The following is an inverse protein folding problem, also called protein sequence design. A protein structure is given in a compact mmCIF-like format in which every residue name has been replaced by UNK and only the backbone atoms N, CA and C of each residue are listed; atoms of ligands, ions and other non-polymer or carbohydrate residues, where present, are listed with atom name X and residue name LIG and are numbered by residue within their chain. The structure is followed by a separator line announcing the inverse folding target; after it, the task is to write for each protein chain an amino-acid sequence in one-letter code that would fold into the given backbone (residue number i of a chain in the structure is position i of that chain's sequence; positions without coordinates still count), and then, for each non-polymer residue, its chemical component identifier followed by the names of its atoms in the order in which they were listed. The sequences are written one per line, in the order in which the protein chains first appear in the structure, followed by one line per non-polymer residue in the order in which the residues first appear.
data_IF_416379394762
#
_entry.id   IF_416379394762
#
_cell.length_a   1.000
_cell.length_b   1.000
_cell.length_c   1.000
_cell.angle_alpha   90.00
_cell.angle_beta   90.00
_cell.angle_gamma   90.00
#
_symmetry.space_group_name_H-M   'P 1'
#
loop_
_entity.id
_entity.type
_entity.pdbx_description
1 polymer ?
#
# COMPACT_ATOMS: atom_id res chain seq x y z
N UNK A 1 68.98 29.20 -0.11
CA UNK A 1 67.62 29.33 0.63
C UNK A 1 66.86 28.12 -0.18
N UNK A 2 67.33 27.00 -0.87
CA UNK A 2 66.73 26.06 -1.12
C UNK A 2 66.86 24.70 -0.03
N UNK A 3 67.93 24.87 0.70
CA UNK A 3 68.10 24.00 1.74
C UNK A 3 67.67 24.07 3.15
N UNK A 4 67.29 25.31 3.87
CA UNK A 4 66.64 24.85 4.29
C UNK A 4 65.27 24.66 4.86
N UNK A 5 64.27 25.02 3.56
CA UNK A 5 62.85 24.34 3.58
C UNK A 5 63.27 22.82 3.31
N UNK A 6 64.08 21.88 2.88
CA UNK A 6 63.74 20.58 3.24
C UNK A 6 64.24 19.89 4.50
N UNK A 7 65.03 20.74 5.52
CA UNK A 7 65.17 20.11 7.18
C UNK A 7 63.78 20.60 7.63
N UNK A 8 63.10 21.56 7.27
CA UNK A 8 61.76 21.85 8.09
C UNK A 8 60.86 21.08 8.29
N UNK A 9 60.57 20.58 6.84
CA UNK A 9 59.67 19.85 6.02
C UNK A 9 59.41 18.16 6.77
N UNK A 10 60.78 17.96 6.62
CA UNK A 10 61.48 16.62 7.82
C UNK A 10 61.16 16.50 9.21
N UNK A 11 61.63 17.35 9.81
CA UNK A 11 61.69 18.14 11.28
C UNK A 11 59.76 17.46 11.33
N UNK A 12 59.05 18.25 10.56
CA UNK A 12 57.69 18.33 10.76
C UNK A 12 56.75 17.39 10.63
N UNK A 13 57.35 16.43 9.67
CA UNK A 13 56.77 14.99 9.54
C UNK A 13 57.21 14.31 10.59
N UNK A 14 58.66 14.33 11.51
CA UNK A 14 58.57 13.63 12.48
C UNK A 14 58.01 13.70 13.67
N UNK A 15 57.56 14.99 14.36
CA UNK A 15 56.79 15.64 14.94
C UNK A 15 55.10 15.31 15.00
N UNK A 16 54.98 14.94 13.88
CA UNK A 16 53.35 14.67 13.20
C UNK A 16 53.34 13.16 13.43
N UNK A 17 54.47 12.51 13.02
CA UNK A 17 54.48 10.93 13.49
C UNK A 17 54.40 10.39 14.70
N UNK A 18 55.54 11.23 15.96
CA UNK A 18 55.45 10.86 17.13
C UNK A 18 53.85 11.36 17.70
N UNK A 19 53.40 12.26 17.67
CA UNK A 19 51.97 12.81 18.18
C UNK A 19 50.93 11.61 17.58
N UNK A 20 51.32 11.20 16.12
CA UNK A 20 49.97 10.10 15.96
C UNK A 20 50.60 8.35 17.19
N UNK A 21 51.56 8.58 16.82
CA UNK A 21 52.08 7.11 17.39
C UNK A 21 51.12 7.15 19.34
N UNK A 22 52.10 8.45 19.88
CA UNK A 22 52.26 8.58 21.07
C UNK A 22 50.05 9.02 21.80
N UNK A 23 49.37 9.33 20.44
CA UNK A 23 47.88 8.91 20.78
C UNK A 23 47.38 7.76 20.63
N UNK A 24 48.20 6.63 20.09
CA UNK A 24 47.79 5.46 19.34
C UNK A 24 48.08 4.79 21.10
N UNK A 25 49.28 5.15 21.52
CA UNK A 25 49.46 4.35 22.72
C UNK A 25 48.77 4.95 24.13
N UNK A 26 48.43 6.13 23.83
CA UNK A 26 47.51 6.01 25.09
C UNK A 26 46.21 5.72 25.05
N UNK A 27 45.29 5.73 23.78
CA UNK A 27 44.19 5.55 23.28
C UNK A 27 44.09 3.95 23.84
N UNK A 28 45.12 3.26 23.35
CA UNK A 28 45.02 1.84 23.68
C UNK A 28 45.07 1.24 25.40
N UNK A 29 46.25 2.22 26.46
CA UNK A 29 46.07 1.82 27.65
C UNK A 29 45.20 2.79 28.53
N UNK A 30 44.19 3.39 28.22
CA UNK A 30 43.38 3.71 28.55
C UNK A 30 42.11 3.02 28.55
N UNK A 31 41.66 2.58 27.35
CA UNK A 31 40.69 1.18 26.83
C UNK A 31 40.61 0.37 27.79
N UNK A 32 42.58 -0.07 28.33
CA UNK A 32 42.27 -1.51 28.60
C UNK A 32 41.98 -1.56 30.41
N UNK A 33 41.76 -0.54 30.78
CA UNK A 33 41.87 -0.64 32.30
C UNK A 33 40.84 0.20 33.01
N UNK A 34 39.84 1.03 32.42
CA UNK A 34 38.78 1.26 32.73
C UNK A 34 37.35 1.70 33.14
N UNK A 35 37.03 -0.03 31.79
CA UNK A 35 35.78 -0.15 31.57
C UNK A 35 35.14 -1.37 31.19
N UNK A 36 34.25 -1.87 31.46
CA UNK A 36 33.63 -3.37 31.49
C UNK A 36 33.46 -3.46 30.49
N UNK A 37 33.15 -4.55 29.06
CA UNK A 37 33.80 -4.78 28.22
C UNK A 37 33.26 -4.02 26.89
N UNK A 38 33.64 -2.87 26.68
CA UNK A 38 32.91 -2.11 25.40
C UNK A 38 33.45 -3.27 24.27
N UNK A 39 33.85 -4.04 24.39
CA UNK A 39 33.55 -5.47 22.96
C UNK A 39 32.03 -6.19 22.92
N UNK A 40 31.49 -6.38 24.01
CA UNK A 40 30.35 -7.01 24.18
C UNK A 40 28.95 -6.03 23.65
N UNK A 41 29.06 -4.43 23.89
CA UNK A 41 28.44 -3.37 23.75
C UNK A 41 28.64 -2.72 22.76
N UNK A 42 29.83 -2.74 21.99
CA UNK A 42 29.91 -2.80 20.75
C UNK A 42 29.65 -3.48 19.81
N UNK A 43 30.46 -4.91 19.87
CA UNK A 43 29.80 -5.78 19.00
C UNK A 43 28.30 -6.00 19.01
N UNK A 44 27.71 -6.04 20.34
CA UNK A 44 26.03 -5.61 19.94
C UNK A 44 25.69 -4.29 19.18
N UNK A 45 26.20 -3.72 19.24
CA UNK A 45 25.29 -2.05 18.18
C UNK A 45 26.14 -2.24 16.85
N UNK A 46 27.59 -2.96 16.58
CA UNK A 46 27.53 -2.95 15.34
C UNK A 46 27.24 -4.20 14.55
N UNK A 47 26.64 -5.44 15.59
CA UNK A 47 25.90 -6.46 14.87
C UNK A 47 24.00 -5.98 14.45
N UNK A 48 23.82 -5.08 15.55
CA UNK A 48 22.37 -4.70 15.19
C UNK A 48 22.39 -3.30 14.30
N UNK A 49 23.57 -2.69 13.80
CA UNK A 49 24.14 -1.74 12.48
C UNK A 49 24.19 -2.21 11.25
N UNK A 50 25.03 -3.06 10.92
CA UNK A 50 25.86 -3.61 9.85
C UNK A 50 26.01 -5.09 9.62
N UNK A 51 25.75 -6.17 10.36
CA UNK A 51 25.58 -7.65 10.08
C UNK A 51 24.10 -8.02 10.49
N UNK A 52 23.03 -7.64 11.27
CA UNK A 52 22.16 -8.46 11.69
C UNK A 52 22.82 -9.20 12.76
N UNK A 53 22.12 -9.50 13.93
CA UNK A 53 22.17 -10.90 14.89
C UNK A 53 22.38 -12.29 14.40
N UNK A 54 23.75 -12.46 14.01
CA UNK A 54 24.08 -14.01 13.39
C UNK A 54 23.59 -15.03 14.74
N UNK A 55 23.51 -15.75 14.48
CA UNK A 55 22.78 -17.31 14.95
C UNK A 55 24.12 -17.04 16.36
N UNK A 56 25.56 -17.05 16.20
CA UNK A 56 26.65 -16.95 16.72
C UNK A 56 26.65 -16.15 17.86
N UNK A 57 26.07 -14.62 17.17
CA UNK A 57 26.25 -14.16 18.58
C UNK A 57 24.89 -13.81 19.57
N UNK A 58 24.02 -14.33 18.57
CA UNK A 58 22.92 -14.77 19.85
C UNK A 58 22.88 -15.80 20.78
N UNK A 59 23.75 -17.00 20.35
CA UNK A 59 24.47 -18.13 21.25
C UNK A 59 25.28 -17.58 22.33
N UNK A 60 26.34 -16.50 22.54
CA UNK A 60 27.10 -15.89 22.80
C UNK A 60 26.71 -15.11 23.98
N UNK A 61 25.01 -14.11 23.31
CA UNK A 61 24.46 -13.06 24.20
C UNK A 61 23.15 -13.14 24.32
N UNK A 62 22.51 -14.08 24.75
CA UNK A 62 21.04 -14.57 24.45
C UNK A 62 19.80 -13.39 24.93
N UNK A 63 20.31 -12.55 25.95
CA UNK A 63 19.79 -12.07 26.50
C UNK A 63 19.61 -10.24 25.66
N UNK A 64 20.73 -10.10 25.42
CA UNK A 64 21.05 -9.28 24.67
C UNK A 64 20.18 -9.12 23.06
N UNK A 65 20.45 -10.59 22.35
CA UNK A 65 19.62 -10.85 21.33
C UNK A 65 18.34 -10.61 21.48
N UNK A 66 17.43 -11.53 22.23
CA UNK A 66 15.88 -11.71 22.86
C UNK A 66 16.06 -9.88 22.61
N UNK A 67 16.62 -8.98 23.52
CA UNK A 67 16.08 -7.56 23.90
C UNK A 67 16.10 -6.49 22.37
N UNK A 68 17.18 -7.24 21.75
CA UNK A 68 17.46 -6.63 20.62
C UNK A 68 16.18 -7.03 19.78
N UNK A 69 15.76 -8.20 19.75
CA UNK A 69 14.79 -8.19 18.69
C UNK A 69 13.13 -8.32 19.47
N UNK A 70 13.18 -7.96 20.63
CA UNK A 70 11.70 -7.10 21.30
C UNK A 70 11.84 -5.70 20.46
N UNK A 71 12.98 -5.26 20.60
CA UNK A 71 13.19 -3.69 19.82
C UNK A 71 12.41 -3.58 18.50
N UNK A 72 13.28 -4.76 17.78
CA UNK A 72 12.85 -4.94 16.47
C UNK A 72 10.94 -5.10 16.04
N UNK A 73 11.12 -5.90 16.92
CA UNK A 73 9.30 -6.40 16.94
C UNK A 73 8.69 -4.92 17.22
N UNK A 74 9.21 -4.48 17.78
CA UNK A 74 8.06 -3.11 18.33
C UNK A 74 7.95 -1.82 17.40
N UNK A 75 9.31 -2.00 16.49
CA UNK A 75 9.59 -0.88 15.51
C UNK A 75 8.31 -1.47 14.47
N UNK A 76 8.73 -2.70 14.08
CA UNK A 76 7.46 -3.18 12.99
C UNK A 76 6.35 -3.38 13.60
N UNK A 77 5.73 -3.22 14.55
CA UNK A 77 4.08 -2.92 15.28
C UNK A 77 3.85 -1.61 14.90
N UNK A 78 4.70 -0.75 15.24
CA UNK A 78 4.31 0.62 15.18
C UNK A 78 4.39 0.94 13.50
N UNK A 79 5.52 0.25 12.72
CA UNK A 79 5.51 0.57 11.19
C UNK A 79 3.89 -0.09 10.75
N UNK A 80 3.55 -0.72 11.24
CA UNK A 80 2.60 -1.82 10.78
C UNK A 80 0.95 -0.61 11.26
N UNK A 81 1.30 -0.20 12.08
CA UNK A 81 -0.15 0.90 12.98
C UNK A 81 0.31 1.84 11.77
N UNK A 82 0.97 2.58 11.39
CA UNK A 82 1.51 3.50 10.10
C UNK A 82 0.86 3.17 8.67
N UNK A 83 1.47 1.80 8.61
CA UNK A 83 0.89 1.34 7.51
C UNK A 83 -0.67 0.66 6.88
N UNK A 84 -1.46 0.39 8.21
CA UNK A 84 -2.69 0.53 8.59
C UNK A 84 -3.26 1.67 8.29
N UNK A 85 -2.84 2.66 9.30
CA UNK A 85 -3.44 3.59 8.99
C UNK A 85 -3.65 4.77 7.75
N UNK A 86 -2.94 4.70 6.86
CA UNK A 86 -2.41 5.17 5.62
C UNK A 86 -3.42 4.28 4.64
N UNK A 87 -3.36 2.48 4.85
CA UNK A 87 -4.27 1.96 3.85
C UNK A 87 -5.76 2.28 4.18
N UNK A 88 -6.34 2.19 5.61
CA UNK A 88 -7.21 3.14 5.62
C UNK A 88 -7.91 4.33 5.19
N UNK A 89 -7.14 5.13 5.47
CA UNK A 89 -7.66 6.39 4.80
C UNK A 89 -7.32 6.30 3.21
N UNK A 90 -6.74 5.62 2.90
CA UNK A 90 -6.38 5.31 0.90
C UNK A 90 -8.20 4.43 0.97
N UNK A 91 -8.45 3.55 1.62
CA UNK A 91 -9.65 2.97 1.32
C UNK A 91 -10.52 3.84 1.27
N UNK A 92 -10.84 4.44 2.56
CA UNK A 92 -11.80 5.45 2.58
C UNK A 92 -11.73 6.72 1.46
N UNK A 93 -10.70 6.96 1.11
CA UNK A 93 -11.00 7.87 -0.47
C UNK A 93 -11.03 6.98 -1.34
N UNK A 94 -11.46 5.40 -1.83
CA UNK A 94 -11.86 4.99 -2.83
C UNK A 94 -13.42 4.34 -2.42
N UNK A 95 -13.69 3.98 -1.48
CA UNK A 95 -15.44 4.50 -0.68
C UNK A 95 -16.29 5.36 -1.70
N UNK A 96 -15.47 6.58 -0.90
CA UNK A 96 -16.09 7.77 -2.05
C UNK A 96 -15.68 7.97 -3.43
N UNK A 97 -15.11 7.71 -3.65
CA UNK A 97 -14.90 7.59 -4.74
C UNK A 97 -15.83 6.95 -5.50
N UNK A 98 -16.03 5.68 -5.18
CA UNK A 98 -16.87 4.84 -6.09
C UNK A 98 -18.44 5.13 -5.40
N UNK A 99 -18.70 5.55 -4.63
CA UNK A 99 -20.13 6.24 -4.33
C UNK A 99 -20.35 7.27 -5.21
N UNK A 100 -19.53 7.97 -5.52
CA UNK A 100 -19.62 9.22 -6.75
C UNK A 100 -19.70 8.25 -8.07
N UNK A 101 -18.64 6.86 -8.20
CA UNK A 101 -19.51 6.78 -9.77
C UNK A 101 -19.92 6.17 -9.48
N UNK A 102 -20.47 5.20 -8.62
CA UNK A 102 -22.17 4.62 -8.66
C UNK A 102 -23.55 5.81 -8.96
N UNK A 103 -23.56 6.84 -8.05
CA UNK A 103 -24.13 7.96 -8.38
C UNK A 103 -24.19 8.61 -9.83
N UNK A 104 -22.85 9.03 -10.66
CA UNK A 104 -22.83 8.90 -11.91
C UNK A 104 -23.79 7.89 -13.01
N UNK A 105 -23.54 6.72 -12.53
CA UNK A 105 -23.96 5.11 -13.60
C UNK A 105 -25.41 5.51 -13.14
N UNK A 106 -25.67 5.86 -11.77
CA UNK A 106 -27.30 5.54 -11.50
C UNK A 106 -28.29 6.92 -12.43
N UNK A 107 -27.32 8.11 -12.39
CA UNK A 107 -28.04 8.85 -12.99
C UNK A 107 -27.93 9.39 -15.15
N UNK A 108 -26.79 8.18 -15.50
CA UNK A 108 -27.08 8.63 -16.69
C UNK A 108 -28.11 7.33 -16.59
N UNK A 109 -28.11 6.30 -16.03
CA UNK A 109 -29.18 5.29 -16.71
C UNK A 109 -30.82 6.15 -16.14
N UNK A 110 -31.22 6.94 -15.15
CA UNK A 110 -32.28 7.71 -15.31
C UNK A 110 -32.35 9.02 -16.13
N UNK A 111 -31.47 9.43 -16.48
CA UNK A 111 -31.37 10.43 -18.08
C UNK A 111 -31.70 9.68 -19.03
N UNK A 112 -31.27 8.03 -19.21
CA UNK A 112 -31.89 7.72 -20.55
C UNK A 112 -32.87 6.71 -20.39
N UNK A 113 -33.49 6.74 -19.29
CA UNK A 113 -35.10 6.29 -18.96
C UNK A 113 -35.71 7.43 -19.77
N UNK A 114 -35.53 8.44 -18.68
CA UNK A 114 -36.46 9.56 -19.11
C UNK A 114 -36.36 10.18 -20.89
N UNK A 115 -35.44 10.02 -20.82
CA UNK A 115 -34.83 10.52 -22.52
C UNK A 115 -35.39 9.71 -23.66
N UNK A 116 -35.76 8.36 -23.07
CA UNK A 116 -36.24 7.41 -24.20
C UNK A 116 -37.69 7.72 -23.84
N UNK A 117 -38.08 8.09 -22.85
CA UNK A 117 -39.95 7.95 -22.85
C UNK A 117 -40.23 9.60 -23.36
N UNK A 118 -39.68 10.48 -23.53
CA UNK A 118 -39.76 11.71 -24.19
C UNK A 118 -39.33 11.63 -25.62
N UNK A 119 -38.54 10.35 -25.92
CA UNK A 119 -38.12 10.25 -27.52
C UNK A 119 -39.38 9.89 -28.31
N UNK A 120 -40.10 8.55 -27.35
CA UNK A 120 -41.39 8.08 -27.76
C UNK A 120 -42.29 9.18 -27.67
N UNK A 121 -42.51 9.96 -27.11
CA UNK A 121 -43.60 10.95 -27.24
C UNK A 121 -43.59 11.74 -28.26
N UNK A 122 -42.52 12.91 -28.30
CA UNK A 122 -42.13 13.75 -29.26
C UNK A 122 -42.02 12.52 -30.69
N UNK A 123 -41.46 11.59 -31.20
CA UNK A 123 -41.30 11.15 -32.34
C UNK A 123 -43.21 10.16 -32.28
N UNK A 124 -44.21 10.20 -31.70
CA UNK A 124 -45.65 9.94 -32.36
C UNK A 124 -46.27 11.62 -32.90
N UNK A 125 -46.04 12.25 -31.35
CA UNK A 125 -46.86 13.85 -31.71
C UNK A 125 -46.01 14.52 -33.29
N UNK A 126 -45.10 13.90 -33.41
CA UNK A 126 -44.21 15.09 -34.33
C UNK A 126 -43.60 16.33 -33.28
N UNK A 127 -43.31 16.52 -32.30
CA UNK A 127 -42.92 17.82 -31.54
C UNK A 127 -42.00 17.83 -31.22
N UNK A 128 -41.16 19.03 -30.49
CA UNK A 128 -40.25 19.19 -29.32
C UNK A 128 -40.35 18.33 -28.39
N UNK A 129 -39.04 18.08 -27.49
CA UNK A 129 -39.31 17.36 -25.88
C UNK A 129 -38.32 18.25 -25.44
N UNK A 130 -38.25 18.62 -24.39
CA UNK A 130 -37.56 19.02 -23.32
C UNK A 130 -37.00 18.18 -22.44
N UNK A 131 -35.55 17.93 -22.63
CA UNK A 131 -34.86 17.07 -21.90
C UNK A 131 -33.86 17.81 -21.17
N UNK A 132 -33.27 17.81 -20.09
CA UNK A 132 -32.27 18.05 -19.32
C UNK A 132 -32.27 19.93 -19.58
N UNK A 133 -33.36 20.34 -19.44
CA UNK A 133 -33.69 22.05 -19.59
C UNK A 133 -33.57 22.44 -21.17
N UNK A 134 -33.44 21.66 -22.18
CA UNK A 134 -32.95 22.16 -23.70
C UNK A 134 -34.05 21.67 -24.38
N UNK A 135 -34.46 22.19 -25.26
CA UNK A 135 -35.49 21.75 -26.35
C UNK A 135 -34.57 20.73 -27.48
N UNK A 136 -35.49 20.12 -27.85
CA UNK A 136 -34.39 19.08 -28.61
C UNK A 136 -35.57 18.78 -29.99
N UNK A 137 -35.17 18.35 -31.08
CA UNK A 137 -36.06 17.69 -31.97
C UNK A 137 -35.65 15.99 -31.98
N UNK A 138 -36.69 15.26 -32.56
CA UNK A 138 -36.70 13.79 -32.36
C UNK A 138 -35.65 13.12 -32.68
N UNK A 139 -34.77 13.44 -33.88
CA UNK A 139 -33.45 13.32 -34.06
C UNK A 139 -32.18 13.93 -33.41
N UNK A 140 -32.67 15.13 -32.61
CA UNK A 140 -31.14 15.73 -31.81
C UNK A 140 -31.36 14.91 -30.51
N UNK A 141 -32.51 14.50 -30.05
CA UNK A 141 -32.71 13.96 -28.98
C UNK A 141 -32.02 12.10 -28.89
N UNK A 142 -32.41 11.77 -30.09
CA UNK A 142 -32.05 10.17 -30.55
C UNK A 142 -30.04 10.30 -30.43
N UNK A 143 -29.83 11.30 -31.02
CA UNK A 143 -27.94 11.78 -30.72
C UNK A 143 -28.10 11.97 -29.52
N UNK A 144 -28.36 12.32 -28.45
CA UNK A 144 -28.08 12.78 -27.59
C UNK A 144 -28.24 11.41 -26.21
N UNK A 145 -28.81 10.48 -26.89
CA UNK A 145 -29.16 9.50 -26.23
C UNK A 145 -28.41 8.52 -26.22
N UNK A 146 -27.98 8.26 -27.52
CA UNK A 146 -27.14 7.63 -28.41
C UNK A 146 -25.76 8.14 -27.38
N UNK A 147 -25.40 9.15 -27.52
CA UNK A 147 -24.29 9.03 -26.37
C UNK A 147 -24.09 8.77 -25.17
N UNK A 148 -25.28 9.10 -24.32
CA UNK A 148 -25.50 8.66 -22.96
C UNK A 148 -25.42 6.82 -22.82
N UNK A 149 -25.85 6.52 -24.16
CA UNK A 149 -25.94 5.34 -23.71
C UNK A 149 -24.59 4.55 -24.37
N UNK A 150 -23.80 5.51 -25.40
CA UNK A 150 -21.99 4.84 -25.28
C UNK A 150 -21.30 5.45 -24.10
N UNK A 151 -21.66 6.09 -23.30
CA UNK A 151 -21.25 6.85 -22.24
C UNK A 151 -21.54 5.29 -20.91
N UNK A 152 -22.23 4.42 -20.22
CA UNK A 152 -22.74 3.96 -20.06
C UNK A 152 -21.65 2.95 -19.57
N UNK A 153 -21.19 1.58 -20.88
CA UNK A 153 -20.61 0.98 -20.78
C UNK A 153 -18.67 1.45 -19.99
N UNK A 154 -18.59 2.69 -19.93
CA UNK A 154 -17.67 3.64 -19.41
C UNK A 154 -17.46 3.12 -18.08
N UNK A 155 -18.66 4.21 -17.99
CA UNK A 155 -19.10 4.31 -16.43
C UNK A 155 -19.53 2.97 -15.39
N UNK A 156 -19.74 1.73 -16.36
CA UNK A 156 -20.09 0.73 -15.25
C UNK A 156 -18.50 0.04 -15.04
N UNK A 157 -17.60 0.20 -16.41
CA UNK A 157 -16.08 -0.44 -16.21
C UNK A 157 -15.05 0.64 -15.27
N UNK A 158 -15.35 1.88 -14.85
CA UNK A 158 -14.81 2.47 -13.76
C UNK A 158 -15.66 1.85 -12.62
N UNK A 159 -17.00 2.27 -12.25
CA UNK A 159 -17.74 1.59 -10.97
C UNK A 159 -16.61 -0.09 -10.88
N UNK A 160 -16.67 -0.70 -11.44
CA UNK A 160 -16.44 -2.14 -11.81
C UNK A 160 -14.77 -2.06 -10.88
N UNK A 161 -13.94 -1.07 -11.52
CA UNK A 161 -12.22 -0.62 -11.58
C UNK A 161 -12.22 -0.26 -9.91
N UNK A 162 -13.11 0.42 -9.20
CA UNK A 162 -13.15 1.24 -8.30
C UNK A 162 -13.47 0.20 -7.35
N UNK A 163 -14.46 -0.79 -7.69
CA UNK A 163 -15.32 -1.64 -6.66
C UNK A 163 -13.92 -2.92 -6.25
N UNK A 164 -12.96 -3.31 -7.51
CA UNK A 164 -11.86 -4.46 -7.28
C UNK A 164 -11.14 -3.38 -6.49
N UNK A 165 -10.48 -2.61 -6.72
CA UNK A 165 -9.69 -1.77 -5.85
C UNK A 165 -9.78 -1.91 -4.54
N UNK A 166 -10.85 -1.50 -4.03
CA UNK A 166 -11.60 -1.56 -2.71
C UNK A 166 -11.73 -2.65 -1.99
N UNK A 167 -12.08 -4.20 -2.84
CA UNK A 167 -11.92 -5.24 -2.21
C UNK A 167 -10.13 -5.48 -1.93
N UNK A 168 -9.45 -4.99 -3.10
CA UNK A 168 -8.03 -5.56 -2.80
C UNK A 168 -7.38 -5.04 -1.40
N UNK A 169 -7.76 -3.56 -1.59
CA UNK A 169 -7.52 -2.68 -0.09
C UNK A 169 -7.70 -3.20 0.93
N UNK A 170 -9.28 -3.75 0.72
CA UNK A 170 -9.99 -4.64 2.38
C UNK A 170 -9.31 -5.80 2.23
N UNK A 171 -8.91 -6.43 1.51
CA UNK A 171 -7.87 -7.53 2.00
C UNK A 171 -6.67 -7.59 2.60
N UNK A 172 -5.69 -6.42 1.97
CA UNK A 172 -4.70 -5.83 2.41
C UNK A 172 -4.98 -5.49 3.59
N UNK A 173 -5.40 -4.47 3.68
CA UNK A 173 -5.63 -3.73 5.87
C UNK A 173 -5.68 -5.14 6.40
N UNK A 174 -7.20 -5.65 6.02
CA UNK A 174 -7.22 -7.42 6.99
C UNK A 174 -5.92 -8.35 7.22
N UNK A 175 -5.29 -8.75 6.38
CA UNK A 175 -4.26 -8.92 6.68
C UNK A 175 -2.53 -8.25 7.50
N UNK A 176 -2.95 -6.90 7.00
CA UNK A 176 -2.21 -6.47 8.13
C UNK A 176 -2.72 -6.75 9.40
N UNK A 177 -3.57 -6.70 9.46
CA UNK A 177 -4.26 -5.75 10.73
C UNK A 177 -4.06 -7.47 11.63
N UNK A 178 -3.78 -9.11 10.92
CA UNK A 178 -3.96 -9.93 11.52
C UNK A 178 -2.19 -10.39 11.68
N UNK A 179 -0.81 -9.83 10.49
CA UNK A 179 0.35 -9.68 11.40
C UNK A 179 0.17 -8.44 12.17
N UNK A 180 -0.45 -7.53 12.40
CA UNK A 180 -0.03 -6.95 13.47
C UNK A 180 -0.80 -7.46 14.79
N UNK A 181 -1.32 -8.61 14.90
CA UNK A 181 -1.94 -9.19 16.13
C UNK A 181 -0.78 -10.32 16.69
N UNK A 182 0.11 -10.72 15.09
CA UNK A 182 1.23 -11.69 15.40
C UNK A 182 2.31 -11.09 16.01
N UNK A 183 2.86 -10.04 15.17
CA UNK A 183 3.56 -9.47 16.13
C UNK A 183 3.81 -8.87 17.12
N UNK A 184 2.47 -8.04 17.82
CA UNK A 184 2.21 -8.20 19.20
C UNK A 184 2.21 -9.20 19.89
N UNK A 185 1.39 -10.41 19.94
CA UNK A 185 1.96 -11.83 20.64
C UNK A 185 3.37 -12.01 20.53
N UNK A 186 3.78 -12.59 19.88
CA UNK A 186 5.43 -12.50 19.96
C UNK A 186 5.90 -11.37 20.49
N UNK A 187 5.85 -9.94 20.78
CA UNK A 187 6.54 -9.34 20.70
C UNK A 187 6.02 -9.23 22.63
N UNK A 188 5.15 -9.73 23.20
CA UNK A 188 4.47 -9.41 24.52
C UNK A 188 5.11 -10.85 25.25
N UNK A 189 5.72 -11.80 24.31
CA UNK A 189 5.98 -12.72 24.76
C UNK A 189 7.58 -12.86 25.54
N UNK A 190 8.32 -11.93 24.81
CA UNK A 190 9.88 -11.84 24.61
C UNK A 190 10.26 -11.72 26.15
N UNK A 191 9.45 -10.49 26.56
CA UNK A 191 9.90 -10.46 28.24
C UNK A 191 9.77 -11.42 29.18
N UNK A 192 8.99 -12.31 29.34
CA UNK A 192 9.13 -13.56 29.91
C UNK A 192 10.16 -14.28 29.08
N UNK A 193 10.21 -14.37 28.16
CA UNK A 193 11.56 -15.19 27.42
C UNK A 193 12.89 -15.07 28.45
N UNK A 194 13.35 -13.14 28.26
CA UNK A 194 13.93 -12.82 28.68
C UNK A 194 14.57 -13.08 29.95
N UNK A 195 13.54 -13.21 30.98
CA UNK A 195 13.73 -13.23 32.30
C UNK A 195 14.13 -15.04 32.51
N UNK A 196 13.25 -15.89 31.79
CA UNK A 196 13.67 -17.24 31.66
C UNK A 196 14.96 -17.83 31.49
N UNK A 197 15.69 -16.42 30.84
CA UNK A 197 17.14 -16.77 30.07
C UNK A 197 18.10 -16.44 31.39
N UNK A 198 17.71 -15.28 31.45
CA UNK A 198 18.69 -14.63 33.05
C UNK A 198 18.66 -15.57 34.12
N UNK A 199 17.66 -16.32 34.73
CA UNK A 199 16.97 -16.85 35.51
C UNK A 199 17.95 -18.30 35.37
N UNK A 200 18.21 -18.46 33.91
CA UNK A 200 19.31 -19.79 33.42
C UNK A 200 18.76 -21.09 32.92
N UNK A 201 17.61 -21.04 32.91
CA UNK A 201 16.24 -22.00 32.59
C UNK A 201 16.90 -22.40 31.28
N UNK A 202 17.17 -23.75 31.31
CA UNK A 202 17.34 -24.44 29.65
C UNK A 202 16.50 -24.47 29.00
N UNK A 203 15.92 -23.61 28.25
CA UNK A 203 14.93 -24.06 27.25
C UNK A 203 15.25 -24.33 26.05
N UNK A 204 15.22 -25.49 25.45
CA UNK A 204 15.92 -25.51 23.99
C UNK A 204 14.66 -24.86 23.29
N UNK A 205 13.71 -24.11 23.27
CA UNK A 205 12.48 -23.94 22.39
C UNK A 205 12.84 -22.15 21.97
N UNK A 206 13.72 -21.72 22.80
CA UNK A 206 14.05 -20.38 22.37
C UNK A 206 14.76 -19.96 20.84
N UNK A 207 15.38 -20.61 20.28
CA UNK A 207 15.92 -20.92 19.15
C UNK A 207 15.18 -21.14 18.16
N UNK A 208 13.94 -21.70 18.04
CA UNK A 208 12.60 -21.79 17.60
C UNK A 208 12.06 -20.79 17.17
N UNK A 209 11.53 -20.32 18.61
CA UNK A 209 10.88 -19.01 18.72
C UNK A 209 11.49 -17.90 17.70
N UNK A 210 12.73 -17.60 18.23
CA UNK A 210 13.61 -16.11 17.39
C UNK A 210 13.47 -16.73 16.35
N UNK A 211 13.82 -18.02 15.79
CA UNK A 211 13.38 -18.37 14.18
C UNK A 211 12.20 -17.84 13.50
N UNK A 212 11.16 -18.17 14.19
CA UNK A 212 10.11 -17.65 13.74
C UNK A 212 9.43 -16.43 14.17
N UNK A 213 10.18 -15.80 14.92
CA UNK A 213 9.97 -14.11 15.05
C UNK A 213 10.62 -13.04 14.06
N UNK A 214 11.82 -14.05 13.81
CA UNK A 214 13.08 -13.55 12.52
C UNK A 214 12.00 -13.48 11.01
N UNK A 215 11.78 -14.81 10.92
CA UNK A 215 11.02 -14.96 9.50
C UNK A 215 9.98 -14.11 9.48
N UNK A 216 9.02 -13.86 10.75
CA UNK A 216 7.75 -12.88 10.84
C UNK A 216 7.95 -11.31 10.63
N UNK A 217 9.16 -11.06 11.43
CA UNK A 217 9.69 -10.06 10.46
C UNK A 217 10.26 -9.11 9.83
N UNK A 218 10.87 -10.39 8.67
CA UNK A 218 11.07 -10.38 7.64
C UNK A 218 9.98 -10.63 6.32
N UNK A 219 9.08 -11.22 6.66
CA UNK A 219 8.17 -11.30 5.99
C UNK A 219 7.01 -9.96 5.67
N UNK A 220 6.89 -9.58 7.43
CA UNK A 220 5.62 -7.82 7.21
C UNK A 220 7.07 -7.19 6.42
N UNK A 221 8.15 -6.84 7.04
CA UNK A 221 9.12 -5.99 6.28
C UNK A 221 8.86 -6.01 4.53
N UNK A 222 8.96 -7.11 4.13
CA UNK A 222 8.89 -7.18 2.57
C UNK A 222 7.35 -7.04 2.43
N UNK A 223 6.44 -7.57 2.82
CA UNK A 223 4.82 -6.96 2.68
C UNK A 223 4.80 -5.27 2.95
N UNK A 224 5.59 -4.83 3.78
CA UNK A 224 5.24 -2.99 3.65
C UNK A 224 6.31 -2.57 2.69
N UNK A 225 7.27 -3.38 2.15
CA UNK A 225 7.86 -2.51 0.89
C UNK A 225 7.01 -2.74 -0.18
N UNK A 226 6.19 -3.91 -0.54
CA UNK A 226 5.26 -4.08 -1.74
C UNK A 226 4.06 -2.65 -1.57
N UNK A 227 3.68 -2.63 -0.59
CA UNK A 227 2.52 -1.42 -0.12
C UNK A 227 3.11 -0.49 -0.94
N UNK A 228 4.15 -0.24 -1.22
CA UNK A 228 4.74 1.45 -1.98
C UNK A 228 4.51 1.20 -3.50
N UNK A 229 4.39 0.14 -3.88
CA UNK A 229 4.52 -0.17 -5.27
C UNK A 229 2.53 -0.27 -6.13
N UNK A 230 1.71 0.02 -4.73
CA UNK A 230 0.41 -0.10 -5.50
C UNK A 230 0.39 0.81 -6.65
N UNK A 231 0.79 1.90 -6.39
CA UNK A 231 0.68 3.24 -7.10
C UNK A 231 0.81 2.48 -8.77
N UNK A 232 1.70 1.75 -9.19
CA UNK A 232 1.83 1.19 -10.21
C UNK A 232 1.10 0.29 -10.51
N UNK A 233 0.38 -0.77 -10.41
CA UNK A 233 -0.57 -1.33 -10.07
C UNK A 233 -2.10 -0.78 -10.66
N UNK A 234 -2.29 0.55 -10.19
CA UNK A 234 -3.50 1.33 -10.79
C UNK A 234 -3.31 1.89 -11.73
N UNK A 235 -1.79 2.41 -12.20
CA UNK A 235 -1.61 2.88 -13.90
C UNK A 235 -1.88 1.76 -14.67
N UNK A 236 -1.55 0.67 -14.68
CA UNK A 236 -1.58 -0.51 -15.73
C UNK A 236 -3.37 -0.48 -15.78
N UNK A 237 -3.95 -0.84 -14.58
CA UNK A 237 -5.35 -0.97 -14.88
C UNK A 237 -6.18 -0.01 -15.51
N UNK A 238 -6.17 1.01 -15.29
CA UNK A 238 -6.48 2.23 -16.31
C UNK A 238 -6.35 2.25 -18.09
N UNK A 239 -5.27 1.51 -18.19
CA UNK A 239 -4.62 1.47 -19.67
C UNK A 239 -5.44 -0.04 -20.01
N UNK A 240 -5.58 -1.10 -19.51
CA UNK A 240 -6.40 -2.47 -19.84
C UNK A 240 -7.81 -1.74 -20.09
N UNK A 241 -8.44 -0.69 -18.98
CA UNK A 241 -9.70 -0.02 -19.36
C UNK A 241 -9.90 0.61 -20.53
N UNK A 242 -9.11 1.43 -20.74
CA UNK A 242 -8.79 2.31 -22.24
C UNK A 242 -9.01 1.24 -23.61
N UNK A 243 -8.18 0.27 -23.73
CA UNK A 243 -8.37 -0.65 -24.14
C UNK A 243 -9.88 -0.92 -24.25
N UNK A 244 -10.22 -1.61 -23.36
CA UNK A 244 -11.74 -2.12 -23.67
C UNK A 244 -12.72 -0.83 -23.57
N UNK A 245 -12.98 -0.42 -23.15
CA UNK A 245 -14.25 0.79 -23.59
C UNK A 245 -13.55 1.33 -25.30
N UNK A 246 -12.45 1.29 -25.36
CA UNK A 246 -12.32 1.41 -26.68
C UNK A 246 -12.86 0.29 -27.92
N UNK A 247 -13.36 -1.10 -27.52
CA UNK A 247 -13.37 -2.38 -28.23
C UNK A 247 -14.83 -2.20 -28.15
N UNK A 248 -15.43 -2.31 -26.94
CA UNK A 248 -16.69 -2.18 -26.83
C UNK A 248 -17.69 -0.75 -27.68
N UNK A 249 -16.98 0.19 -27.79
CA UNK A 249 -17.84 1.24 -28.50
C UNK A 249 -18.20 0.94 -30.41
N UNK A 250 -17.30 -0.21 -30.55
CA UNK A 250 -17.73 -0.38 -32.08
C UNK A 250 -18.80 -1.67 -32.37
N UNK A 251 -18.93 -2.17 -31.31
CA UNK A 251 -20.50 -2.94 -31.13
C UNK A 251 -21.26 -2.18 -31.04
N UNK A 252 -21.65 -1.26 -30.26
CA UNK A 252 -22.86 -0.53 -29.61
C UNK A 252 -23.96 0.43 -30.44
N UNK A 253 -23.82 0.73 -31.88
CA UNK A 253 -24.35 1.27 -32.56
C UNK A 253 -25.95 0.22 -33.17
N UNK A 254 -25.62 -1.03 -32.96
CA UNK A 254 -27.02 -1.97 -33.32
C UNK A 254 -27.33 -2.22 -32.21
N UNK A 255 -27.03 -1.75 -31.11
CA UNK A 255 -27.90 -2.09 -29.95
C UNK A 255 -28.46 -1.23 -29.16
N UNK A 256 -28.31 -0.43 -29.67
CA UNK A 256 -28.81 1.08 -29.24
C UNK A 256 -30.09 1.10 -29.77
N UNK A 257 -30.58 1.54 -30.97
CA UNK A 257 -31.69 1.03 -32.01
C UNK A 257 -32.50 0.25 -30.89
N UNK A 258 -32.38 -1.14 -31.07
CA UNK A 258 -32.87 -2.30 -30.36
C UNK A 258 -33.35 -1.60 -28.73
N UNK A 259 -32.51 -1.52 -28.07
CA UNK A 259 -32.93 -0.69 -26.77
C UNK A 259 -33.77 0.81 -26.89
N UNK A 260 -33.53 1.36 -27.50
CA UNK A 260 -34.54 2.80 -27.93
C UNK A 260 -35.98 2.06 -28.25
N UNK A 261 -35.86 1.10 -28.84
CA UNK A 261 -37.23 1.13 -29.40
C UNK A 261 -38.23 -0.53 -28.74
N UNK A 262 -37.18 -0.79 -27.88
CA UNK A 262 -37.37 -1.82 -27.10
C UNK A 262 -38.70 -1.46 -26.32
N UNK A 263 -40.30 -2.88 -26.38
CA UNK A 263 -41.06 -1.97 -25.24
C UNK A 263 -40.76 -1.99 -24.04
N UNK A 264 -41.25 -1.13 -22.70
CA UNK A 264 -40.82 -1.26 -21.76
C UNK A 264 -42.30 -1.69 -20.78
N UNK A 265 -41.74 -2.25 -19.63
CA UNK A 265 -42.56 -2.73 -18.81
C UNK A 265 -43.71 -1.84 -18.40
N UNK A 266 -43.39 -0.55 -18.46
CA UNK A 266 -44.34 0.28 -17.75
C UNK A 266 -45.55 0.55 -18.87
N UNK A 267 -45.36 0.31 -20.14
CA UNK A 267 -46.49 0.44 -21.46
C UNK A 267 -47.18 -0.89 -21.34
N UNK A 268 -46.76 -2.22 -20.59
CA UNK A 268 -47.42 -3.69 -20.82
C UNK A 268 -49.05 -3.05 -19.83
N UNK A 269 -50.25 -2.55 -20.58
CA UNK A 269 -51.61 -2.27 -19.74
C UNK A 269 -51.80 -3.87 -18.88
N UNK A 270 -51.91 -3.91 -17.80
CA UNK A 270 -52.55 -5.06 -17.06
C UNK A 270 -53.58 -5.81 -18.12
N UNK A 271 -53.46 -6.99 -18.79
CA UNK A 271 -54.42 -7.68 -19.86
C UNK A 271 -55.14 -7.58 -18.35
N UNK A 272 -56.79 -7.38 -18.72
CA UNK A 272 -57.45 -7.35 -17.55
C UNK A 272 -57.69 -8.82 -17.89
N UNK A 273 -58.06 -9.43 -16.12
CA UNK A 273 -58.48 -10.61 -16.12
C UNK A 273 -59.60 -11.52 -16.74
N UNK A 274 -59.73 -11.83 -17.52
CA UNK A 274 -61.12 -12.12 -17.85
C UNK A 274 -61.52 -13.89 -17.02
#
# INVERSE_FOLDING_TARGET
MKMLSAAFDTAHRAVVLAWAVFLIIIGSWTVSRAVPPWGEKAQALFSHYVTGWTDSACQSNKVACLSAKYSDLDAVHTRLGTAIGALGNQKGKVERDLESRQRELAGNQALLDEGAKLYAQATRAKTTAIFAGREYTPDALKRQLEVLYQERPALQALVNQVAMMNDVLDRRLNDLMVKKTKVRAARDLLPTQIELVRANAVIGDIDATLRDVTKLADNVNSDIADLKDIGGWLATTAEIIKRKAQADRSGAMSDFDKWLNAPRPEQVAPKAAE
#
